data_IF_945718218772
#
_entry.id   IF_945718218772
#
_cell.length_a   1.000
_cell.length_b   1.000
_cell.length_c   1.000
_cell.angle_alpha   90.00
_cell.angle_beta   90.00
_cell.angle_gamma   90.00
#
_symmetry.space_group_name_H-M   'P 1'
#
loop_
_entity.id
_entity.type
_entity.pdbx_description
1 polymer ?
#
# COMPACT_ATOMS: atom_id res chain seq x y z
N UNK A 1 -15.37 -1.92 25.49
CA UNK A 1 -14.16 -1.48 24.45
C UNK A 1 -13.33 -1.91 25.38
N UNK A 2 -12.88 -1.46 26.44
CA UNK A 2 -11.91 -1.34 27.59
C UNK A 2 -11.47 -2.58 27.65
N UNK A 3 -12.54 -3.26 28.06
CA UNK A 3 -12.32 -5.01 29.26
C UNK A 3 -11.71 -5.91 27.64
N UNK A 4 -11.99 -5.67 26.27
CA UNK A 4 -11.36 -6.26 25.40
C UNK A 4 -10.08 -6.26 25.09
N UNK A 5 -9.32 -5.13 25.32
CA UNK A 5 -8.37 -4.75 24.94
C UNK A 5 -7.26 -4.92 26.33
N UNK A 6 -7.53 -5.31 27.14
CA UNK A 6 -6.96 -5.59 28.52
C UNK A 6 -7.03 -7.16 28.94
N UNK A 7 -7.01 -7.69 27.82
CA UNK A 7 -7.10 -9.32 27.71
C UNK A 7 -5.22 -9.70 27.26
N UNK A 8 -4.88 -8.42 25.82
CA UNK A 8 -4.09 -8.50 25.35
C UNK A 8 -2.46 -7.69 25.89
N UNK A 9 -1.26 -8.31 25.63
CA UNK A 9 -0.19 -7.70 26.17
C UNK A 9 0.34 -6.95 25.40
N UNK A 10 0.21 -7.34 24.44
CA UNK A 10 0.56 -6.42 23.14
C UNK A 10 -0.71 -6.34 22.28
N UNK A 11 -0.17 -5.21 21.62
CA UNK A 11 -1.20 -4.25 20.04
C UNK A 11 0.31 -4.05 19.02
N UNK A 12 -0.32 -5.19 18.15
CA UNK A 12 1.13 -4.53 16.89
C UNK A 12 0.24 -4.07 15.67
N UNK A 13 0.53 -2.57 15.01
CA UNK A 13 -0.11 -2.15 14.51
C UNK A 13 1.03 -2.23 13.13
N UNK A 14 -0.23 -2.58 11.96
CA UNK A 14 0.59 -2.45 10.56
C UNK A 14 0.21 -0.65 10.45
N UNK A 15 1.49 -0.41 9.44
CA UNK A 15 1.73 0.93 8.81
C UNK A 15 0.53 1.56 8.40
N UNK A 16 0.20 1.07 7.12
CA UNK A 16 -0.72 1.23 5.48
C UNK A 16 -2.00 1.14 5.89
N UNK A 17 -2.62 1.64 5.93
CA UNK A 17 -3.95 2.13 5.95
C UNK A 17 -4.72 1.54 7.66
N UNK A 18 -3.94 1.61 7.83
CA UNK A 18 -3.82 1.59 9.74
C UNK A 18 -3.72 2.99 10.43
N UNK A 19 -1.84 2.98 10.52
CA UNK A 19 -1.68 4.35 10.83
C UNK A 19 -1.69 5.48 9.95
N UNK A 20 -1.24 4.89 8.75
CA UNK A 20 -1.39 6.46 7.73
C UNK A 20 -2.37 6.17 7.00
N UNK A 21 -3.34 6.89 6.68
CA UNK A 21 -4.42 7.17 5.08
C UNK A 21 -3.15 7.21 4.09
N UNK A 22 -2.34 5.87 3.74
CA UNK A 22 -1.56 5.66 2.70
C UNK A 22 -2.03 4.92 1.07
N UNK A 23 -3.72 3.95 1.52
CA UNK A 23 -3.93 3.15 0.49
C UNK A 23 -4.27 4.04 -0.81
N UNK A 24 -4.80 5.19 -0.73
CA UNK A 24 -5.07 6.00 -1.88
C UNK A 24 -3.35 6.43 -2.66
N UNK A 25 -2.54 7.10 -1.85
CA UNK A 25 -1.66 7.21 -2.33
C UNK A 25 -0.39 6.01 -3.18
N UNK A 26 -0.65 4.93 -2.42
CA UNK A 26 -0.10 3.59 -3.20
C UNK A 26 -0.99 3.32 -4.43
N UNK A 27 -2.30 3.75 -4.71
CA UNK A 27 -2.88 3.39 -5.68
C UNK A 27 -2.25 4.21 -6.58
N UNK A 28 -2.09 5.76 -6.04
CA UNK A 28 -1.88 6.65 -7.41
C UNK A 28 -0.10 6.37 -7.97
N UNK A 29 0.59 5.96 -6.97
CA UNK A 29 1.51 5.16 -7.17
C UNK A 29 1.97 4.21 -8.12
N UNK A 30 1.13 3.51 -8.16
CA UNK A 30 0.95 2.49 -9.12
C UNK A 30 0.85 2.86 -10.34
N UNK A 31 -0.33 4.04 -10.16
CA UNK A 31 -0.98 4.60 -11.62
C UNK A 31 0.54 5.57 -12.41
N UNK A 32 1.17 5.97 -11.28
CA UNK A 32 2.60 6.82 -11.81
C UNK A 32 3.85 6.19 -12.57
N UNK A 33 3.65 4.74 -11.57
CA UNK A 33 4.77 4.03 -11.83
C UNK A 33 4.44 3.17 -13.50
N UNK A 34 3.42 2.90 -13.57
CA UNK A 34 2.76 2.65 -15.25
C UNK A 34 2.64 3.73 -16.14
N UNK A 35 2.33 4.92 -15.90
CA UNK A 35 1.76 6.16 -16.96
C UNK A 35 2.15 5.80 -18.64
N UNK A 36 2.91 4.69 -18.58
CA UNK A 36 3.38 4.72 -20.64
C UNK A 36 2.59 3.50 -20.62
N UNK A 37 1.80 3.10 -20.09
CA UNK A 37 0.74 1.43 -20.57
C UNK A 37 -0.66 2.01 -20.57
N UNK A 38 -1.56 1.79 -21.37
CA UNK A 38 -2.47 1.85 -21.83
C UNK A 38 -3.27 1.81 -20.61
N UNK A 39 -4.44 3.17 -19.99
CA UNK A 39 -5.69 2.72 -18.83
C UNK A 39 -5.80 1.96 -18.51
N UNK A 40 -6.53 0.98 -19.50
CA UNK A 40 -7.08 -0.26 -19.47
C UNK A 40 -6.14 -1.33 -18.50
N UNK A 41 -5.56 -1.75 -18.64
CA UNK A 41 -4.30 -2.12 -18.49
C UNK A 41 -3.81 -1.82 -17.16
N UNK A 42 -3.47 -0.58 -16.60
CA UNK A 42 -3.60 0.01 -14.98
C UNK A 42 -4.32 0.07 -14.43
N UNK A 43 -5.55 0.13 -15.51
CA UNK A 43 -6.81 0.06 -14.09
C UNK A 43 -7.10 -1.65 -13.74
N UNK A 44 -6.95 -2.23 -14.28
CA UNK A 44 -7.08 -4.13 -14.27
C UNK A 44 -5.87 -4.20 -12.76
N UNK A 45 -4.62 -3.76 -12.76
CA UNK A 45 -3.85 -3.80 -11.81
C UNK A 45 -3.92 -2.98 -10.88
N UNK A 46 -5.18 -2.23 -10.56
CA UNK A 46 -5.66 -1.00 -9.85
C UNK A 46 -6.59 -1.84 -9.35
N UNK A 47 -7.09 -2.57 -9.93
CA UNK A 47 -8.74 -3.77 -9.44
C UNK A 47 -8.18 -4.75 -8.60
N UNK A 48 -6.91 -5.29 -9.16
CA UNK A 48 -6.29 -6.50 -8.58
C UNK A 48 -5.76 -6.13 -7.54
N UNK A 49 -4.94 -4.95 -7.30
CA UNK A 49 -4.17 -4.49 -6.00
C UNK A 49 -5.88 -3.92 -4.72
N UNK A 50 -6.61 -3.44 -5.28
CA UNK A 50 -7.37 -3.15 -4.69
C UNK A 50 -8.41 -4.42 -3.65
N UNK A 51 -8.46 -5.46 -4.67
CA UNK A 51 -8.90 -6.28 -3.93
C UNK A 51 -7.99 -7.70 -3.12
N UNK A 52 -6.86 -7.26 -3.48
CA UNK A 52 -5.77 -8.34 -2.86
C UNK A 52 -4.90 -7.56 -2.00
N UNK A 53 -5.86 -6.64 -0.70
CA UNK A 53 -4.23 -5.88 0.28
C UNK A 53 -3.52 -6.83 0.71
N UNK A 54 -2.40 -6.25 1.14
CA UNK A 54 -1.14 -7.41 1.67
C UNK A 54 -0.51 -7.92 0.90
N UNK A 55 -0.57 -8.13 -0.24
CA UNK A 55 0.38 -8.49 -1.43
C UNK A 55 1.17 -7.58 -1.79
N UNK A 56 2.68 -8.19 -1.63
CA UNK A 56 3.86 -7.35 -1.85
C UNK A 56 3.95 -6.50 -3.74
N UNK A 57 4.18 -5.21 -3.77
CA UNK A 57 4.17 -4.58 -4.97
C UNK A 57 5.12 -5.42 -6.54
N UNK A 58 6.30 -6.19 -5.55
CA UNK A 58 6.98 -7.06 -6.39
C UNK A 58 6.12 -8.10 -7.46
N UNK A 59 5.33 -8.97 -6.08
CA UNK A 59 3.95 -9.48 -7.08
C UNK A 59 3.01 -8.99 -7.83
N UNK A 60 2.56 -7.76 -7.70
CA UNK A 60 1.84 -6.62 -8.17
C UNK A 60 2.10 -6.22 -9.83
N UNK A 61 3.38 -5.77 -9.97
CA UNK A 61 4.36 -5.96 -11.01
C UNK A 61 4.41 -6.90 -11.79
N UNK A 62 4.77 -7.95 -11.32
CA UNK A 62 4.98 -9.34 -11.80
C UNK A 62 3.97 -9.65 -12.74
N UNK A 63 2.71 -9.71 -12.05
CA UNK A 63 1.31 -9.51 -12.26
C UNK A 63 0.83 -8.62 -13.26
N UNK A 64 1.17 -7.74 -13.20
CA UNK A 64 0.78 -6.97 -14.50
C UNK A 64 1.83 -7.04 -16.02
N UNK A 65 2.90 -7.88 -15.81
CA UNK A 65 3.52 -7.55 -16.86
C UNK A 65 3.15 -9.09 -17.49
N UNK A 66 3.23 -9.84 -16.89
CA UNK A 66 2.97 -11.62 -16.78
C UNK A 66 1.66 -11.86 -17.44
N UNK A 67 0.77 -11.15 -16.29
CA UNK A 67 -1.11 -11.62 -16.86
C UNK A 67 -1.67 -10.64 -17.66
N UNK A 68 -1.80 -9.31 -17.03
CA UNK A 68 -2.21 -8.33 -18.24
C UNK A 68 -2.02 -7.79 -19.31
N UNK A 69 -0.64 -7.96 -19.78
CA UNK A 69 0.39 -7.70 -20.81
C UNK A 69 0.68 -8.84 -21.81
N UNK A 70 0.86 -10.32 -20.90
CA UNK A 70 1.51 -11.41 -21.65
C UNK A 70 2.64 -11.23 -22.54
N UNK A 71 3.82 -10.35 -21.52
CA UNK A 71 5.10 -10.32 -22.09
C UNK A 71 5.66 -11.58 -21.00
N UNK A 72 6.74 -12.27 -22.21
CA UNK A 72 7.45 -13.15 -21.62
C UNK A 72 8.87 -12.29 -21.23
N UNK A 73 9.46 -11.40 -21.51
CA UNK A 73 10.76 -10.43 -21.29
C UNK A 73 10.16 -9.21 -20.76
N UNK A 74 9.87 -8.56 -19.34
CA UNK A 74 9.56 -7.77 -19.24
C UNK A 74 10.60 -7.53 -17.54
N UNK A 75 12.04 -8.09 -17.48
CA UNK A 75 12.58 -7.21 -16.53
C UNK A 75 13.21 -6.04 -16.57
N UNK A 76 13.54 -5.43 -17.33
CA UNK A 76 13.70 -3.99 -17.53
C UNK A 76 12.19 -3.01 -17.54
N UNK A 77 11.46 -3.53 -17.85
CA UNK A 77 10.23 -2.78 -17.05
C UNK A 77 9.57 -2.91 -16.06
N UNK A 78 10.39 -4.14 -15.68
CA UNK A 78 9.35 -4.41 -14.12
C UNK A 78 10.39 -3.97 -12.99
N UNK A 79 12.08 -3.64 -13.32
CA UNK A 79 12.75 -3.05 -12.31
C UNK A 79 12.72 -1.20 -12.66
N UNK A 80 12.18 -0.89 -13.92
CA UNK A 80 11.81 0.48 -14.17
C UNK A 80 10.85 0.69 -13.27
N UNK A 81 9.41 0.33 -13.50
CA UNK A 81 8.46 0.70 -12.63
C UNK A 81 8.62 0.70 -11.30
N UNK A 82 9.11 -0.52 -10.81
CA UNK A 82 9.41 -0.67 -9.24
C UNK A 82 10.40 0.30 -8.81
N UNK A 83 11.37 0.86 -9.10
CA UNK A 83 12.36 2.05 -9.13
C UNK A 83 11.09 3.50 -9.01
N UNK A 84 10.33 3.44 -10.30
CA UNK A 84 9.39 4.67 -10.08
C UNK A 84 8.42 4.49 -9.26
N UNK A 85 7.68 3.78 -8.79
CA UNK A 85 7.14 3.37 -7.61
C UNK A 85 7.32 3.88 -6.62
N UNK A 86 8.70 3.64 -5.94
CA UNK A 86 9.31 3.64 -5.05
C UNK A 86 9.80 5.06 -4.93
N UNK A 87 10.50 5.76 -5.33
CA UNK A 87 10.69 7.36 -5.79
C UNK A 87 9.01 7.82 -5.35
N UNK A 88 7.67 7.50 -6.30
CA UNK A 88 6.95 8.06 -5.83
C UNK A 88 6.11 7.64 -4.38
N UNK A 89 6.52 7.16 -4.27
CA UNK A 89 6.01 6.35 -2.92
C UNK A 89 6.92 7.71 -1.18
N UNK A 90 7.77 7.41 -1.63
CA UNK A 90 9.54 8.44 -1.01
C UNK A 90 8.95 9.77 -0.77
N UNK A 91 8.41 10.41 -1.78
CA UNK A 91 8.39 12.03 -2.02
C UNK A 91 6.43 11.72 -1.24
N UNK A 92 5.48 11.04 -1.95
CA UNK A 92 4.28 11.69 -1.31
C UNK A 92 4.04 10.80 -0.01
N UNK A 93 4.61 10.34 0.64
CA UNK A 93 4.37 9.40 2.04
C UNK A 93 4.50 10.07 3.09
N UNK A 94 5.18 11.27 2.91
CA UNK A 94 5.51 11.97 3.70
C UNK A 94 4.18 12.99 4.51
N UNK A 95 3.73 12.94 3.04
CA UNK A 95 2.11 14.08 2.83
C UNK A 95 1.44 13.53 3.50
N UNK A 96 0.96 12.23 4.18
CA UNK A 96 -0.26 11.50 3.97
C UNK A 96 -0.63 11.59 5.60
N UNK A 97 -1.82 11.65 5.87
CA UNK A 97 -2.18 12.02 6.97
C UNK A 97 -2.34 10.19 7.51
N UNK A 98 -2.08 10.87 9.23
CA UNK A 98 -2.91 9.17 9.89
C UNK A 98 -4.27 9.35 9.63
N UNK A 99 -4.44 8.10 9.98
CA UNK A 99 -5.71 7.29 9.97
C UNK A 99 -7.02 7.93 11.46
N UNK A 100 -7.62 8.62 11.18
CA UNK A 100 -9.06 8.92 12.05
C UNK A 100 -8.98 8.38 13.34
N UNK A 101 -8.57 9.36 14.32
CA UNK A 101 -8.66 8.11 15.75
C UNK A 101 -7.72 7.57 16.27
N UNK A 102 -6.95 7.32 14.99
CA UNK A 102 -5.56 6.30 15.25
C UNK A 102 -4.35 7.01 16.32
N UNK A 103 -4.42 8.08 16.49
CA UNK A 103 -3.44 8.88 17.47
C UNK A 103 -4.19 8.92 18.64
N UNK A 104 -5.51 8.88 18.63
CA UNK A 104 -6.13 8.96 19.99
C UNK A 104 -6.20 7.87 20.91
N UNK A 105 -6.55 6.48 20.13
CA UNK A 105 -6.40 5.26 20.64
C UNK A 105 -4.94 4.65 20.60
N UNK A 106 -3.92 5.22 20.17
CA UNK A 106 -2.32 4.73 20.82
C UNK A 106 -2.19 5.36 21.81
N UNK A 107 -2.42 6.72 22.00
CA UNK A 107 -2.43 7.33 23.39
C UNK A 107 -3.25 7.01 24.53
N UNK A 108 -4.20 6.42 24.64
CA UNK A 108 -5.48 5.75 25.31
C UNK A 108 -4.71 4.43 25.52
N UNK A 109 -4.42 3.29 24.85
CA UNK A 109 -3.72 2.45 25.35
C UNK A 109 -2.31 2.55 26.04
N UNK A 110 -1.43 4.03 25.42
CA UNK A 110 -0.41 3.89 26.21
C UNK A 110 -0.32 4.86 27.86
N UNK A 111 -1.82 5.47 28.26
CA UNK A 111 -1.59 5.90 29.12
C UNK A 111 -2.79 4.50 30.15
N UNK A 112 -3.26 3.42 29.30
CA UNK A 112 -3.95 2.62 30.28
C UNK A 112 -2.87 1.40 30.63
N UNK A 113 -1.50 1.28 30.44
CA UNK A 113 -0.62 0.04 29.90
C UNK A 113 -1.36 -0.74 29.18
N UNK A 114 -2.03 -1.15 28.08
CA UNK A 114 -2.43 -1.87 27.60
C UNK A 114 -1.19 -1.99 26.52
#
# INVERSE_FOLDING_TARGET
>A
LTDFLTNYNFLIFDCDGVLFDSNKVKTEGFRFALEKYHKEEVDKLISFHQRQGGISRYEKFKYFFSEILNLDDYRKNYKESLLRFSSYMEKELFNVNFVEGVKGFIDYCWQKQI
#
